data_IF_207031995717
#
_entry.id   IF_207031995717
#
_cell.length_a   1.000
_cell.length_b   1.000
_cell.length_c   1.000
_cell.angle_alpha   90.00
_cell.angle_beta   90.00
_cell.angle_gamma   90.00
#
_symmetry.space_group_name_H-M   'P 1'
#
loop_
_entity.id
_entity.type
_entity.pdbx_description
1 polymer ?
#
# COMPACT_ATOMS: atom_id res chain seq x y z
N UNK A 1 22.73 10.18 5.00
CA UNK A 1 22.96 10.25 4.07
C UNK A 1 22.51 8.86 3.65
N UNK A 2 20.98 9.02 2.31
CA UNK A 2 20.15 7.57 2.10
C UNK A 2 21.73 7.53 0.55
N UNK A 3 21.90 6.02 0.76
CA UNK A 3 22.99 5.41 -0.30
C UNK A 3 21.63 5.28 -1.49
N UNK A 4 22.75 6.13 -2.34
CA UNK A 4 22.05 5.84 -4.11
C UNK A 4 22.85 5.20 -4.91
N UNK A 5 23.88 4.46 -4.50
CA UNK A 5 25.00 3.73 -5.34
C UNK A 5 24.25 2.29 -5.99
N UNK A 6 22.94 2.13 -5.30
CA UNK A 6 23.26 0.71 -5.83
C UNK A 6 21.95 0.86 -7.02
N UNK A 7 21.65 -0.32 -7.45
CA UNK A 7 20.34 -0.27 -8.26
C UNK A 7 19.11 -0.04 -7.77
N UNK A 8 18.50 0.89 -8.08
CA UNK A 8 17.25 1.10 -7.94
C UNK A 8 16.17 -0.01 -7.59
N UNK A 9 15.17 -0.19 -6.65
CA UNK A 9 14.32 -1.25 -5.90
C UNK A 9 13.11 -0.60 -7.35
N UNK A 10 12.78 -0.04 -6.98
CA UNK A 10 12.00 1.01 -8.81
C UNK A 10 12.39 1.85 -9.94
N UNK A 11 12.35 1.70 -10.64
CA UNK A 11 12.50 2.75 -11.65
C UNK A 11 11.35 3.31 -12.34
N UNK A 12 10.68 3.95 -12.39
CA UNK A 12 9.63 4.54 -13.62
C UNK A 12 10.10 5.35 -14.64
N UNK A 13 10.12 5.29 -16.04
CA UNK A 13 10.86 5.88 -16.87
C UNK A 13 10.15 6.41 -17.96
N UNK A 14 10.15 7.57 -18.37
CA UNK A 14 9.55 8.14 -19.11
C UNK A 14 7.72 8.09 -19.16
N UNK A 15 6.95 7.67 -17.93
CA UNK A 15 5.72 7.21 -18.05
C UNK A 15 4.75 8.19 -18.09
N UNK A 16 3.74 7.99 -19.23
CA UNK A 16 2.87 8.74 -20.01
C UNK A 16 1.55 8.27 -19.94
N UNK A 17 0.31 8.64 -19.18
CA UNK A 17 -0.74 8.37 -19.72
C UNK A 17 -1.69 9.62 -20.04
N UNK A 18 -2.83 9.39 -20.37
CA UNK A 18 -3.93 10.58 -20.95
C UNK A 18 -5.39 9.96 -20.85
N UNK A 19 -6.34 10.56 -20.99
CA UNK A 19 -7.78 10.42 -20.60
C UNK A 19 -8.31 10.92 -21.39
N UNK A 20 -8.92 10.74 -22.87
CA UNK A 20 -9.97 11.65 -23.89
C UNK A 20 -8.70 12.93 -24.07
N UNK A 21 -8.07 12.69 -24.53
CA UNK A 21 -6.91 13.44 -24.78
C UNK A 21 -6.50 14.60 -23.73
N UNK A 22 -6.39 14.40 -22.80
CA UNK A 22 -6.06 14.87 -21.12
C UNK A 22 -4.69 14.44 -20.87
N UNK A 23 -3.51 14.96 -21.28
CA UNK A 23 -2.34 14.09 -20.58
C UNK A 23 -2.08 14.68 -19.25
N UNK A 24 -2.41 13.22 -18.54
CA UNK A 24 -2.86 13.30 -16.57
C UNK A 24 -1.17 12.63 -15.93
N UNK A 25 -0.28 12.01 -17.23
CA UNK A 25 1.23 12.10 -16.73
C UNK A 25 1.67 12.53 -17.86
N UNK A 26 2.90 13.17 -17.95
CA UNK A 26 3.58 13.16 -19.06
C UNK A 26 5.17 13.36 -18.87
N UNK A 27 5.83 12.09 -19.77
CA UNK A 27 7.40 11.91 -19.18
C UNK A 27 8.03 11.97 -17.86
N UNK A 28 7.04 11.54 -17.02
CA UNK A 28 7.12 11.47 -15.66
C UNK A 28 8.69 10.08 -15.48
N UNK A 29 9.91 10.53 -14.97
CA UNK A 29 10.54 9.67 -14.06
C UNK A 29 10.93 9.47 -12.71
N UNK A 30 10.93 9.03 -11.93
CA UNK A 30 11.15 8.28 -10.63
C UNK A 30 11.65 7.08 -10.03
N UNK A 31 12.96 7.22 -9.69
CA UNK A 31 13.63 6.30 -8.80
C UNK A 31 13.41 6.04 -7.50
N UNK A 32 13.33 4.78 -6.68
CA UNK A 32 12.97 4.36 -5.45
C UNK A 32 13.89 3.51 -5.01
N UNK A 33 14.78 3.77 -4.18
CA UNK A 33 15.64 2.82 -3.57
C UNK A 33 15.53 2.09 -1.90
N UNK A 34 16.10 1.19 -1.98
CA UNK A 34 15.56 0.12 -0.69
C UNK A 34 15.91 0.94 0.27
N UNK A 35 14.97 1.08 1.69
CA UNK A 35 14.73 2.00 2.84
C UNK A 35 14.90 3.48 2.87
N UNK A 36 14.71 3.77 1.67
CA UNK A 36 13.61 4.77 1.00
C UNK A 36 12.42 5.52 1.30
N UNK A 37 11.77 6.87 1.54
CA UNK A 37 10.92 7.22 1.59
C UNK A 37 10.80 8.34 0.60
N UNK A 38 10.00 8.45 -0.79
CA UNK A 38 9.46 9.37 -1.96
C UNK A 38 8.49 10.13 -1.12
N UNK A 39 8.55 11.00 -1.29
CA UNK A 39 7.14 11.67 -1.46
C UNK A 39 6.82 12.63 -2.79
N UNK A 40 5.63 12.34 -3.44
CA UNK A 40 5.28 13.05 -4.33
C UNK A 40 4.35 13.94 -3.83
N UNK A 41 4.79 15.47 -4.37
CA UNK A 41 4.32 16.61 -3.71
C UNK A 41 4.13 17.46 -5.49
N UNK A 42 2.58 18.47 -5.22
CA UNK A 42 2.16 18.90 -5.62
C UNK A 42 0.83 19.40 -5.74
N UNK A 43 0.29 20.37 -6.69
CA UNK A 43 -1.56 20.43 -6.31
C UNK A 43 -2.08 19.79 -6.88
N UNK A 44 -3.89 19.98 -6.91
CA UNK A 44 -4.55 19.12 -6.95
C UNK A 44 -4.51 19.38 -8.77
N UNK A 45 -4.84 17.57 -9.20
CA UNK A 45 -4.77 17.32 -10.43
C UNK A 45 -3.65 17.32 -11.23
N UNK A 46 -2.08 17.54 -10.49
CA UNK A 46 -0.89 17.16 -10.93
C UNK A 46 -0.57 15.81 -11.45
N UNK A 47 -1.60 14.80 -11.65
CA UNK A 47 -0.98 13.46 -11.55
C UNK A 47 -0.50 13.25 -10.93
N UNK A 48 -0.30 13.10 -9.42
CA UNK A 48 0.16 12.27 -8.72
C UNK A 48 -0.49 11.09 -8.50
N UNK A 49 -1.87 11.05 -8.46
CA UNK A 49 -2.59 9.45 -7.81
C UNK A 49 -2.51 8.61 -9.19
N UNK A 50 -2.56 9.58 -10.52
CA UNK A 50 -2.61 8.74 -11.76
C UNK A 50 -1.13 7.73 -11.88
N UNK A 51 0.01 8.91 -11.41
CA UNK A 51 1.22 7.75 -11.39
C UNK A 51 1.25 7.15 -10.85
N UNK A 52 0.79 7.11 -9.43
CA UNK A 52 0.91 5.99 -8.37
C UNK A 52 -0.24 4.43 -9.05
N UNK A 53 -1.36 5.22 -9.47
CA UNK A 53 -2.34 4.37 -10.11
C UNK A 53 -1.73 3.46 -11.56
N UNK A 54 -0.90 3.94 -11.94
CA UNK A 54 0.30 3.52 -13.12
C UNK A 54 1.02 1.64 -12.10
N UNK A 55 1.87 2.21 -11.02
CA UNK A 55 2.52 1.42 -10.09
C UNK A 55 1.65 -0.14 -10.08
N UNK A 56 0.36 0.34 -8.89
CA UNK A 56 -0.49 0.21 -8.53
C UNK A 56 -1.14 -0.72 -9.36
N UNK A 57 -1.09 -1.02 -10.52
CA UNK A 57 -1.42 -1.38 -11.50
C UNK A 57 -3.43 -1.28 -11.87
N UNK A 58 -3.41 -0.33 -11.03
CA UNK A 58 -5.09 0.15 -11.26
C UNK A 58 -5.55 1.25 -12.61
N UNK A 59 -4.37 1.29 -13.25
CA UNK A 59 -4.26 2.10 -14.92
C UNK A 59 -3.58 1.67 -15.52
N UNK A 60 -3.59 1.14 -16.83
CA UNK A 60 -2.15 0.63 -17.63
C UNK A 60 -1.52 2.47 -18.04
N UNK A 61 -0.77 2.04 -18.13
CA UNK A 61 0.59 3.36 -18.68
C UNK A 61 0.10 3.01 -20.03
N UNK A 62 0.15 4.58 -20.97
CA UNK A 62 0.42 4.28 -22.42
C UNK A 62 1.78 4.35 -22.94
N UNK A 63 2.91 4.90 -22.36
CA UNK A 63 4.37 4.84 -22.68
C UNK A 63 4.88 4.61 -21.52
N UNK A 64 6.31 4.85 -21.50
CA UNK A 64 7.51 4.33 -20.68
C UNK A 64 7.59 2.96 -20.21
N UNK A 65 8.73 2.70 -19.49
CA UNK A 65 8.74 1.33 -18.49
C UNK A 65 8.63 1.45 -17.09
N UNK A 66 8.42 0.30 -16.30
CA UNK A 66 8.43 0.04 -14.99
C UNK A 66 9.37 -1.19 -14.81
N UNK A 67 10.39 -0.39 -13.87
CA UNK A 67 11.47 -1.49 -13.46
C UNK A 67 11.50 -1.54 -12.02
N UNK A 68 11.74 -3.03 -11.96
CA UNK A 68 11.90 -3.76 -10.25
C UNK A 68 13.03 -4.46 -10.16
N UNK A 69 14.39 -3.91 -9.47
CA UNK A 69 15.35 -4.76 -9.03
C UNK A 69 16.05 -4.49 -10.60
N UNK A 70 15.68 -3.61 -11.26
CA UNK A 70 16.71 -3.53 -12.57
C UNK A 70 15.88 -4.13 -14.08
N UNK A 71 15.12 -4.93 -13.87
CA UNK A 71 13.99 -5.47 -14.62
C UNK A 71 12.67 -4.81 -14.77
N UNK A 72 12.45 -5.10 -16.20
CA UNK A 72 11.19 -4.52 -16.84
C UNK A 72 10.43 -5.14 -16.59
N UNK A 73 9.17 -4.77 -16.34
CA UNK A 73 7.88 -5.12 -15.63
C UNK A 73 6.61 -4.94 -16.34
N UNK A 74 5.69 -5.62 -16.51
CA UNK A 74 4.39 -5.38 -17.05
C UNK A 74 3.78 -5.10 -15.95
N UNK A 75 2.74 -3.90 -15.47
CA UNK A 75 1.93 -4.09 -14.68
C UNK A 75 0.75 -3.83 -15.36
N UNK A 76 -0.13 -4.46 -15.21
CA UNK A 76 -1.65 -4.07 -16.34
C UNK A 76 -2.52 -3.98 -15.25
N UNK A 77 -2.65 -5.01 -14.02
CA UNK A 77 -3.87 -5.03 -12.93
C UNK A 77 -2.98 -5.19 -11.71
N UNK A 78 -4.01 -5.14 -10.42
CA UNK A 78 -3.44 -5.28 -9.39
C UNK A 78 -3.11 -6.42 -8.87
N UNK A 79 -2.99 -7.43 -8.98
CA UNK A 79 -2.23 -8.55 -9.20
C UNK A 79 -1.00 -9.15 -9.39
N UNK A 80 -0.78 -8.28 -10.88
CA UNK A 80 0.58 -7.88 -11.39
C UNK A 80 1.36 -7.03 -10.41
N UNK A 81 0.80 -6.23 -9.67
CA UNK A 81 1.86 -5.26 -8.77
C UNK A 81 1.79 -6.15 -7.11
N UNK A 82 1.52 -6.99 -7.18
CA UNK A 82 1.20 -7.90 -5.60
C UNK A 82 1.87 -8.91 -5.74
N UNK A 83 2.26 -9.42 -7.11
CA UNK A 83 3.08 -10.28 -7.13
C UNK A 83 4.44 -9.92 -7.71
N UNK A 84 4.97 -8.92 -7.82
CA UNK A 84 6.06 -7.83 -7.36
C UNK A 84 6.06 -7.48 -5.83
N UNK A 85 5.22 -7.97 -5.01
CA UNK A 85 5.67 -7.13 -3.66
C UNK A 85 5.33 -6.23 -3.43
N UNK A 86 4.30 -5.14 -4.78
CA UNK A 86 4.31 -3.56 -4.27
C UNK A 86 2.07 -3.78 -3.76
N UNK A 87 2.41 -3.23 -2.51
CA UNK A 87 0.99 -3.11 -2.05
C UNK A 87 0.52 -1.72 -1.85
N UNK A 88 -0.94 -1.40 -1.96
CA UNK A 88 -1.29 -0.01 -1.95
C UNK A 88 -2.08 0.24 -0.83
N UNK A 89 -1.96 1.45 -0.18
CA UNK A 89 -2.91 1.96 1.03
C UNK A 89 -3.73 3.04 0.40
N UNK A 90 -4.91 2.87 0.09
CA UNK A 90 -5.47 3.86 -0.87
C UNK A 90 -6.39 5.41 0.21
N UNK A 91 -6.64 6.47 -0.33
CA UNK A 91 -7.36 7.41 0.92
C UNK A 91 -8.39 6.83 0.91
N UNK A 92 -9.15 5.86 0.34
CA UNK A 92 -10.65 5.34 1.01
C UNK A 92 -9.84 4.04 2.13
N UNK A 93 -8.96 3.07 2.16
CA UNK A 93 -8.56 2.28 2.91
C UNK A 93 -8.26 1.00 2.08
N UNK A 94 -9.69 1.18 0.87
CA UNK A 94 -10.36 -0.24 0.67
C UNK A 94 -10.45 -1.33 1.79
N UNK A 95 -11.28 -0.84 2.35
CA UNK A 95 -11.85 -1.89 3.61
C UNK A 95 -13.29 -2.34 3.51
N UNK A 96 -13.38 -3.60 3.45
CA UNK A 96 -15.13 -3.59 4.34
C UNK A 96 -15.34 -3.52 5.26
N UNK A 97 -16.24 -2.96 5.06
CA UNK A 97 -17.04 -1.77 6.37
C UNK A 97 -17.63 -2.69 7.80
N UNK A 98 -18.72 -4.09 6.91
CA UNK A 98 -19.13 -4.84 7.44
C UNK A 98 -18.22 -6.39 8.29
N UNK A 99 -16.68 -6.06 7.33
CA UNK A 99 -16.10 -7.19 8.15
C UNK A 99 -15.26 -6.67 9.40
N UNK A 100 -14.52 -7.59 10.27
CA UNK A 100 -13.67 -7.20 10.96
C UNK A 100 -12.48 -7.25 10.51
N UNK A 101 -11.33 -7.22 11.69
CA UNK A 101 -10.37 -6.59 11.06
C UNK A 101 -9.45 -7.88 10.71
N UNK A 102 -9.64 -9.14 11.15
CA UNK A 102 -8.87 -10.51 10.33
C UNK A 102 -8.98 -10.82 8.83
N UNK A 103 -10.70 -10.79 8.89
CA UNK A 103 -11.24 -10.92 8.01
C UNK A 103 -10.60 -9.53 6.67
N UNK A 104 -10.95 -8.03 7.02
CA UNK A 104 -10.58 -7.67 6.45
C UNK A 104 -8.68 -7.60 5.76
N UNK A 105 -7.28 -8.01 6.53
CA UNK A 105 -6.40 -8.15 6.70
C UNK A 105 -5.95 -9.02 5.29
N UNK A 106 -6.76 -10.11 5.98
CA UNK A 106 -6.98 -11.66 4.58
C UNK A 106 -7.61 -11.67 3.49
N UNK A 107 -8.48 -10.61 3.04
CA UNK A 107 -9.54 -10.28 2.09
C UNK A 107 -9.11 -10.84 0.67
N UNK A 108 -9.70 -11.91 -0.01
CA UNK A 108 -9.11 -12.31 -1.03
C UNK A 108 -7.73 -13.11 -0.91
N UNK A 109 -7.06 -13.47 0.18
CA UNK A 109 -6.12 -14.48 0.39
C UNK A 109 -5.87 -14.99 2.02
N UNK A 110 -7.78 -15.76 1.93
CA UNK A 110 -7.41 -16.35 3.77
C UNK A 110 -7.25 -17.22 3.92
N UNK A 111 -6.69 -17.57 5.13
CA UNK A 111 -6.42 -18.70 5.31
C UNK A 111 -6.85 -20.12 5.38
N UNK A 112 -6.61 -21.00 5.04
CA UNK A 112 -7.42 -22.44 4.99
C UNK A 112 -7.03 -23.56 5.82
N UNK A 113 -8.08 -24.47 6.10
CA UNK A 113 -7.65 -25.60 6.66
C UNK A 113 -7.01 -26.46 5.51
N UNK A 114 -6.43 -27.81 6.01
CA UNK A 114 -5.99 -28.86 5.03
C UNK A 114 -7.51 -29.07 3.96
N UNK A 115 -8.71 -29.27 4.26
CA UNK A 115 -9.87 -29.45 4.32
C UNK A 115 -10.17 -28.41 3.00
N UNK A 116 -9.75 -27.39 2.66
CA UNK A 116 -9.96 -26.29 1.95
C UNK A 116 -11.13 -25.26 2.54
N UNK A 117 -11.09 -25.20 3.46
CA UNK A 117 -12.39 -24.19 4.20
C UNK A 117 -11.15 -22.79 5.16
N UNK A 118 -12.41 -22.02 5.41
CA UNK A 118 -11.34 -20.60 6.04
C UNK A 118 -10.93 -21.23 7.11
N UNK A 119 -9.90 -20.60 7.37
CA UNK A 119 -9.66 -20.96 9.18
C UNK A 119 -9.43 -19.58 9.70
N UNK A 120 -11.15 -18.71 10.47
CA UNK A 120 -10.99 -18.24 11.08
C UNK A 120 -10.07 -17.71 12.39
N UNK A 121 -9.77 -18.98 13.00
CA UNK A 121 -8.95 -18.87 14.05
C UNK A 121 -7.42 -18.29 13.50
N UNK A 122 -6.50 -19.12 12.62
CA UNK A 122 -5.91 -18.80 12.32
C UNK A 122 -5.10 -17.57 11.72
N UNK A 123 -6.65 -17.26 10.89
CA UNK A 123 -6.33 -15.77 10.32
C UNK A 123 -6.49 -14.29 11.45
N UNK A 124 -7.49 -14.95 12.51
CA UNK A 124 -7.13 -13.83 13.79
C UNK A 124 -6.26 -14.05 14.77
N UNK A 125 -5.43 -14.72 14.55
CA UNK A 125 -3.78 -15.49 15.74
C UNK A 125 -3.26 -14.60 14.74
N UNK A 126 -2.77 -14.91 13.54
CA UNK A 126 -2.08 -13.68 13.06
C UNK A 126 -2.08 -12.06 12.87
N UNK A 127 -3.38 -11.75 13.04
CA UNK A 127 -4.22 -10.72 12.88
C UNK A 127 -3.04 -9.99 14.38
N UNK A 128 -3.17 -10.54 15.43
CA UNK A 128 -3.33 -10.29 16.76
C UNK A 128 -1.96 -10.16 17.01
N UNK A 129 -0.74 -10.97 16.26
CA UNK A 129 0.66 -11.05 16.28
C UNK A 129 0.87 -10.18 15.35
N UNK A 130 0.09 -9.74 14.22
CA UNK A 130 0.78 -8.38 13.44
C UNK A 130 0.40 -6.99 14.40
N UNK A 131 -0.86 -7.10 15.02
CA UNK A 131 -0.85 -6.08 15.52
C UNK A 131 -0.15 -5.41 17.09
N UNK A 132 0.29 -6.67 17.74
CA UNK A 132 1.15 -6.70 18.61
C UNK A 132 2.27 -5.76 18.23
N UNK A 133 2.62 -5.96 17.08
CA UNK A 133 3.82 -4.87 16.86
C UNK A 133 3.77 -3.55 16.12
N UNK A 134 2.43 -3.34 15.10
CA UNK A 134 1.86 -2.41 14.73
C UNK A 134 1.11 -1.22 16.18
N UNK A 135 0.39 -1.91 16.50
CA UNK A 135 -0.87 -0.87 17.36
C UNK A 135 -1.16 -1.79 18.74
N UNK A 136 -0.23 -1.99 19.66
CA UNK A 136 -0.44 -2.63 20.69
C UNK A 136 -1.66 -2.45 21.77
N UNK A 137 -2.07 -1.53 21.38
CA UNK A 137 -3.12 -0.61 22.33
C UNK A 137 -4.68 -1.00 21.26
N UNK A 138 -4.38 -1.95 20.42
CA UNK A 138 -5.88 -2.08 19.54
C UNK A 138 -6.38 -3.38 20.32
N UNK A 139 -7.59 -3.27 20.26
CA UNK A 139 -8.16 -4.15 21.09
C UNK A 139 -9.52 -4.80 20.38
N UNK A 140 -9.68 -4.11 19.50
CA UNK A 140 -11.25 -4.38 18.84
C UNK A 140 -11.32 -5.19 17.83
N UNK A 141 -10.34 -6.37 17.64
CA UNK A 141 -10.96 -7.07 16.66
C UNK A 141 -11.92 -7.95 15.80
N UNK A 142 -12.90 -8.19 16.85
CA UNK A 142 -13.99 -8.81 16.46
C UNK A 142 -15.04 -7.75 15.99
N UNK A 143 -14.85 -6.37 16.27
CA UNK A 143 -15.92 -5.37 15.34
C UNK A 143 -15.93 -5.07 14.42
N UNK A 144 -16.63 -4.84 13.42
CA UNK A 144 -16.48 -4.27 12.12
C UNK A 144 -15.79 -3.33 11.98
N UNK A 145 -15.19 -3.30 10.65
CA UNK A 145 -14.55 -1.75 10.33
C UNK A 145 -15.37 -0.43 10.95
N UNK A 146 -16.37 -0.58 10.38
CA UNK A 146 -17.17 0.71 10.50
C UNK A 146 -17.49 1.33 11.72
N UNK A 147 -17.41 0.18 12.73
CA UNK A 147 -16.98 0.90 14.01
C UNK A 147 -15.65 1.48 15.20
N UNK A 148 -14.86 1.47 13.49
CA UNK A 148 -13.52 1.46 14.05
C UNK A 148 -13.47 3.01 13.72
N UNK A 149 -12.31 3.40 14.85
CA UNK A 149 -11.76 5.39 14.39
C UNK A 149 -11.02 5.26 13.23
N UNK A 150 -10.73 6.39 12.75
CA UNK A 150 -10.05 6.61 11.58
C UNK A 150 -8.87 6.01 11.69
N UNK A 151 -8.22 6.11 12.76
CA UNK A 151 -6.97 5.76 13.35
C UNK A 151 -6.50 3.98 13.10
N UNK A 152 -7.46 3.75 13.53
CA UNK A 152 -7.85 2.37 13.69
C UNK A 152 -8.01 1.30 12.69
N UNK A 153 -8.97 2.11 11.70
CA UNK A 153 -9.07 1.73 9.79
C UNK A 153 -7.78 1.56 9.30
N UNK A 154 -6.96 2.85 9.45
CA UNK A 154 -5.96 2.83 9.05
C UNK A 154 -5.13 1.74 9.71
N UNK A 155 -4.80 1.29 10.61
CA UNK A 155 -3.83 0.48 11.13
C UNK A 155 -4.42 -0.60 10.74
N UNK A 156 -5.37 -1.08 10.51
CA UNK A 156 -5.62 -2.68 9.87
C UNK A 156 -5.29 -2.46 8.40
N UNK A 157 -5.41 -1.41 7.34
CA UNK A 157 -4.80 -1.22 6.44
C UNK A 157 -3.51 -1.39 6.00
N UNK A 158 -2.63 -0.94 6.84
CA UNK A 158 -1.66 -0.87 6.97
C UNK A 158 -1.15 -2.15 7.53
N UNK A 159 -1.96 -3.27 8.72
CA UNK A 159 -1.48 -4.75 9.37
C UNK A 159 -1.51 -5.39 7.89
N UNK A 160 -2.13 -5.27 7.24
CA UNK A 160 -2.08 -5.84 5.79
C UNK A 160 -0.83 -5.73 4.74
N UNK A 161 -0.84 -4.68 4.46
CA UNK A 161 0.71 -4.79 3.57
C UNK A 161 1.62 -5.09 4.24
N UNK A 162 2.11 -5.04 5.67
CA UNK A 162 3.11 -5.25 6.44
C UNK A 162 2.99 -6.83 6.32
N UNK A 163 1.67 -7.53 6.83
CA UNK A 163 1.42 -9.05 6.59
C UNK A 163 1.84 -9.70 5.44
N UNK A 164 1.62 -9.11 4.62
CA UNK A 164 2.05 -9.70 3.08
C UNK A 164 3.77 -9.36 2.62
N UNK A 165 4.60 -8.96 3.66
CA UNK A 165 6.00 -8.49 3.22
C UNK A 165 5.79 -7.61 2.00
N UNK A 166 5.06 -6.48 1.86
CA UNK A 166 5.05 -5.37 1.03
C UNK A 166 6.79 -4.99 0.98
N UNK A 167 7.53 -4.97 -0.11
CA UNK A 167 8.86 -4.80 -0.30
C UNK A 167 8.67 -2.68 -0.91
N UNK A 168 7.26 -2.62 -1.42
CA UNK A 168 6.81 -1.31 -1.87
C UNK A 168 5.45 -1.32 -1.53
N UNK A 169 5.79 0.10 -0.43
CA UNK A 169 4.77 0.53 -0.07
C UNK A 169 4.06 2.16 -0.53
N UNK A 170 2.97 1.66 -1.08
CA UNK A 170 2.82 2.91 -2.12
C UNK A 170 1.22 3.16 -0.51
N UNK A 171 1.60 4.73 -0.15
CA UNK A 171 0.27 5.57 0.73
C UNK A 171 -0.52 6.67 -0.31
N UNK A 172 -1.32 6.43 -0.64
CA UNK A 172 -2.09 7.67 -1.38
C UNK A 172 -3.21 8.78 -0.02
N UNK A 173 -2.21 9.78 0.06
CA UNK A 173 -3.17 10.60 1.13
C UNK A 173 -3.02 10.13 2.58
N UNK A 174 -1.83 9.45 2.95
CA UNK A 174 -2.81 8.82 4.11
C UNK A 174 -3.17 9.46 5.25
N UNK A 175 -2.84 10.34 5.21
CA UNK A 175 -3.38 11.24 6.25
C UNK A 175 -4.58 12.34 6.55
N UNK A 176 -5.27 12.50 4.99
CA UNK A 176 -5.82 13.64 4.69
C UNK A 176 -7.26 13.51 5.88
N UNK A 177 -8.05 12.44 5.83
CA UNK A 177 -9.21 12.26 6.80
C UNK A 177 -8.51 12.20 8.55
N UNK A 178 -6.94 12.21 9.24
CA UNK A 178 -6.51 12.08 10.35
C UNK A 178 -6.75 12.88 11.49
N UNK A 179 -6.86 13.11 12.28
CA UNK A 179 -6.91 13.86 13.35
C UNK A 179 -5.00 14.05 13.48
N UNK A 180 -4.47 15.00 14.60
CA UNK A 180 -3.20 15.46 14.95
C UNK A 180 -2.11 13.75 15.37
N UNK A 181 -3.24 13.73 16.29
CA UNK A 181 -2.71 11.88 16.99
C UNK A 181 -2.05 10.91 16.17
N UNK A 182 -3.53 10.72 14.78
CA UNK A 182 -3.28 9.78 14.39
C UNK A 182 -2.46 9.92 13.17
N UNK A 183 -1.87 10.89 12.46
CA UNK A 183 -1.63 11.52 11.66
C UNK A 183 0.22 11.33 12.19
N UNK A 184 0.41 11.63 13.61
CA UNK A 184 2.37 11.48 14.16
C UNK A 184 1.64 9.92 14.22
N UNK A 185 1.04 8.50 14.76
CA UNK A 185 1.02 7.27 14.68
C UNK A 185 1.28 6.61 13.19
N UNK A 186 0.61 7.14 12.11
CA UNK A 186 1.26 7.45 10.46
C UNK A 186 2.48 7.44 10.20
N UNK A 187 2.87 8.98 10.85
CA UNK A 187 4.41 8.96 10.49
C UNK A 187 5.67 8.49 11.27
N UNK A 188 4.91 7.88 12.21
CA UNK A 188 5.76 7.17 13.34
C UNK A 188 5.87 5.64 12.80
N UNK A 189 5.04 5.55 12.23
CA UNK A 189 4.84 3.74 11.35
C UNK A 189 6.05 3.40 10.10
N UNK A 190 5.54 4.86 9.67
CA UNK A 190 6.04 4.90 8.00
C UNK A 190 8.23 4.62 8.35
N UNK A 191 7.70 5.65 9.56
CA UNK A 191 9.39 5.45 10.27
C UNK A 191 10.11 4.12 10.54
N UNK A 192 9.10 3.21 11.13
CA UNK A 192 9.44 2.25 11.06
C UNK A 192 9.36 0.96 10.40
N UNK A 193 9.00 0.67 9.68
CA UNK A 193 8.66 0.57 7.76
C UNK A 193 9.95 0.86 7.35
N UNK A 194 10.51 1.95 7.23
CA UNK A 194 11.32 1.86 6.59
C UNK A 194 12.97 1.30 6.90
N UNK A 195 13.03 1.11 8.55
CA UNK A 195 13.76 0.72 9.06
C UNK A 195 14.09 -1.48 8.54
N UNK A 196 12.96 -2.00 8.15
CA UNK A 196 13.22 -3.35 8.26
C UNK A 196 13.31 -3.29 6.23
#
# INVERSE_FOLDING_TARGET
>A
MLDRSGTPLVELRDISIAFGGVKAVDHVSIDLFPGEVVGLLGHNGAGKSTLIKCLSGAYRKDAGQILIDGNEVEITNPRDARSHNIETIYQTLALADNLDAAANLFLGRELTTPLGFVDDDAMEAETRKIFARLNPNFRKFKAPVAALSGGQRQSVAIARAVYFNARILIMDEPTAALGPQETQMVADLIKELKKQ
#
